data_IF_400060443941
#
_entry.id   IF_400060443941
#
_cell.length_a   1.000
_cell.length_b   1.000
_cell.length_c   1.000
_cell.angle_alpha   90.00
_cell.angle_beta   90.00
_cell.angle_gamma   90.00
#
_symmetry.space_group_name_H-M   'P 1'
#
loop_
_entity.id
_entity.type
_entity.pdbx_description
1 polymer ?
#
# COMPACT_ATOMS: atom_id res chain seq x y z
N UNK A 1 -0.41 -11.48 12.33
CA UNK A 1 0.44 -10.45 11.92
C UNK A 1 -0.85 -10.43 10.12
N UNK A 2 -0.71 -9.24 9.42
CA UNK A 2 -1.61 -9.03 7.98
C UNK A 2 -0.64 -8.23 7.25
N UNK A 3 -0.35 -8.87 5.88
CA UNK A 3 0.59 -8.37 4.82
C UNK A 3 -0.21 -7.77 4.11
N UNK A 4 0.11 -6.90 3.14
CA UNK A 4 -0.83 -6.17 2.25
C UNK A 4 -0.18 -5.18 0.98
N UNK A 5 -0.04 -5.33 -0.21
CA UNK A 5 0.50 -4.43 -0.58
C UNK A 5 -0.50 -3.68 -1.60
N UNK A 6 -0.09 -2.26 -1.67
CA UNK A 6 -1.11 -1.30 -2.17
C UNK A 6 -0.45 -1.32 -3.66
N UNK A 7 -1.46 -0.72 -4.96
CA UNK A 7 -0.60 -0.45 -6.15
C UNK A 7 -1.17 0.63 -6.76
N UNK A 8 -0.66 1.46 -7.48
CA UNK A 8 -1.54 2.36 -8.05
C UNK A 8 -0.44 3.13 -9.45
N UNK A 9 -1.00 3.64 -9.86
CA UNK A 9 -0.52 3.99 -11.39
C UNK A 9 0.05 4.99 -11.49
N UNK A 10 0.21 6.14 -10.04
CA UNK A 10 -0.18 7.73 -10.23
C UNK A 10 0.50 7.31 -7.83
N UNK A 11 1.55 8.49 -8.02
CA UNK A 11 2.19 8.72 -6.86
C UNK A 11 1.31 9.21 -5.59
N UNK A 12 0.52 9.98 -6.42
CA UNK A 12 -0.54 10.98 -5.35
C UNK A 12 -1.48 10.04 -4.79
N UNK A 13 -1.94 8.67 -5.95
CA UNK A 13 -2.93 8.12 -5.64
C UNK A 13 -2.34 7.17 -4.59
N UNK A 14 -1.25 6.64 -4.60
CA UNK A 14 -0.89 5.42 -4.30
C UNK A 14 -0.67 6.31 -2.49
N UNK A 15 0.26 7.60 -2.46
CA UNK A 15 -0.22 8.19 -1.19
C UNK A 15 -1.28 8.46 -0.44
N UNK A 16 -2.01 8.78 -1.24
CA UNK A 16 -3.93 8.51 -0.29
C UNK A 16 -4.26 7.39 0.16
N UNK A 17 -3.68 6.11 -0.85
CA UNK A 17 -4.56 5.02 -0.29
C UNK A 17 -3.35 4.29 0.94
N UNK A 18 -2.01 4.84 1.09
CA UNK A 18 -1.12 4.31 1.69
C UNK A 18 -1.89 5.23 3.60
N UNK A 19 -2.24 6.70 3.42
CA UNK A 19 -2.43 7.34 4.33
C UNK A 19 -4.01 7.05 4.78
N UNK A 20 -4.65 6.05 3.81
CA UNK A 20 -6.26 5.90 4.46
C UNK A 20 -5.85 4.51 5.24
N UNK A 21 -4.69 3.92 4.62
CA UNK A 21 -4.91 2.14 5.85
C UNK A 21 -3.69 2.38 6.95
N UNK A 22 -2.82 3.80 7.00
CA UNK A 22 -2.47 4.24 8.19
C UNK A 22 -3.12 4.42 9.75
N UNK A 23 -4.54 4.98 8.86
CA UNK A 23 -5.46 5.37 9.67
C UNK A 23 -6.38 4.03 10.27
N UNK A 24 -6.37 2.86 9.64
CA UNK A 24 -6.25 1.97 9.79
C UNK A 24 -5.61 1.14 10.59
N UNK A 25 -5.08 1.23 10.80
CA UNK A 25 -3.93 0.58 11.40
C UNK A 25 -2.96 -0.26 11.06
N UNK A 26 -2.83 0.15 9.91
CA UNK A 26 -1.49 -0.53 8.49
C UNK A 26 -0.32 0.39 8.85
N UNK A 27 0.71 -0.22 8.40
CA UNK A 27 2.20 0.40 8.37
C UNK A 27 3.12 0.51 7.30
N UNK A 28 3.19 1.40 6.56
CA UNK A 28 4.20 0.91 5.89
C UNK A 28 5.28 0.30 5.79
N UNK A 29 5.96 -0.64 5.21
CA UNK A 29 7.34 -1.33 5.29
C UNK A 29 8.10 -0.87 4.53
N UNK A 30 8.80 -0.59 4.64
CA UNK A 30 9.90 0.10 3.45
C UNK A 30 10.26 1.32 2.52
N UNK A 31 9.92 1.22 1.71
CA UNK A 31 9.73 2.43 0.42
C UNK A 31 9.11 2.16 -0.38
N UNK A 32 8.53 2.96 -1.43
CA UNK A 32 7.88 2.60 -2.39
C UNK A 32 8.84 2.23 -3.74
N UNK A 33 8.00 0.98 -3.94
CA UNK A 33 8.53 0.52 -5.48
C UNK A 33 8.13 0.53 -6.35
N UNK A 34 8.84 1.29 -7.55
CA UNK A 34 8.39 1.38 -8.96
C UNK A 34 9.06 0.37 -9.59
N UNK A 35 7.75 0.06 -10.69
CA UNK A 35 7.76 -1.20 -11.81
C UNK A 35 6.93 -0.40 -12.69
N UNK A 36 7.68 -0.74 -13.87
CA UNK A 36 6.82 -0.53 -15.03
C UNK A 36 7.77 -0.47 -16.23
N UNK A 37 7.52 -0.08 -17.72
CA UNK A 37 8.11 0.86 -18.74
C UNK A 37 7.54 0.96 -19.73
N UNK A 38 7.72 1.85 -20.74
CA UNK A 38 6.79 1.88 -22.33
C UNK A 38 5.94 2.93 -21.81
N UNK A 39 6.04 4.04 -20.99
CA UNK A 39 5.00 4.91 -20.23
C UNK A 39 4.15 4.60 -19.45
N UNK A 40 4.56 2.98 -18.84
CA UNK A 40 3.32 3.27 -17.60
C UNK A 40 4.52 2.94 -16.66
N UNK A 41 3.92 2.84 -15.16
CA UNK A 41 3.95 2.87 -14.03
C UNK A 41 3.63 2.48 -13.20
N UNK A 42 4.35 2.03 -11.81
CA UNK A 42 3.47 1.73 -11.52
C UNK A 42 3.95 1.32 -9.68
N UNK A 43 3.81 2.50 -8.89
CA UNK A 43 4.07 2.43 -7.30
C UNK A 43 3.38 1.21 -6.64
N UNK A 44 4.08 0.70 -5.72
CA UNK A 44 3.87 -0.52 -4.77
C UNK A 44 4.48 -0.24 -3.57
N UNK A 45 3.26 -0.62 -2.73
CA UNK A 45 3.29 0.29 -1.17
C UNK A 45 3.37 -1.51 -0.25
N UNK A 46 4.52 -1.73 -0.10
CA UNK A 46 3.98 -2.66 0.88
C UNK A 46 3.55 -2.52 2.66
N UNK A 47 2.22 -2.93 3.05
CA UNK A 47 1.93 -2.39 4.56
C UNK A 47 1.54 -3.57 5.34
N UNK A 48 2.07 -3.42 6.75
CA UNK A 48 1.93 -4.60 7.68
C UNK A 48 0.82 -3.83 8.70
N UNK A 49 0.22 -5.24 9.12
CA UNK A 49 -0.62 -5.06 10.89
C UNK A 49 -0.33 -5.53 11.13
N UNK A 50 0.46 -5.92 12.65
CA UNK A 50 0.09 -6.53 13.41
C UNK A 50 -0.88 -7.12 13.89
N UNK A 51 -2.48 -6.46 14.29
CA UNK A 51 -3.05 -7.38 14.88
C UNK A 51 -4.40 -7.17 13.21
N UNK A 52 -4.52 -8.31 13.40
CA UNK A 52 -5.74 -9.01 12.09
C UNK A 52 -6.97 -8.97 12.17
N UNK A 53 -8.01 -7.77 12.34
CA UNK A 53 -9.23 -8.03 12.63
C UNK A 53 -10.09 -8.96 12.16
N UNK A 54 -11.47 -10.18 12.46
CA UNK A 54 -11.70 -11.00 11.79
C UNK A 54 -12.16 -10.69 10.70
N UNK A 55 -12.26 -9.25 10.40
CA UNK A 55 -13.09 -9.45 8.20
C UNK A 55 -12.03 -7.69 7.88
N UNK A 56 -11.13 -8.49 6.43
CA UNK A 56 -9.97 -7.07 6.82
C UNK A 56 -10.58 -7.29 5.12
N UNK A 57 -11.03 -5.91 5.07
CA UNK A 57 -11.75 -6.10 3.53
C UNK A 57 -11.05 -4.86 2.77
N UNK A 58 -10.90 -5.26 1.44
CA UNK A 58 -10.00 -4.28 0.76
C UNK A 58 -10.45 -3.06 0.45
#
# INVERSE_FOLDING_TARGET
>A
MAYKILRSGDMKELQKKVNKYIGKGWNPIGGVSVCGGYGHAHFHQAMQKDHIPVKEEE
#
